data_IF_295826403877
#
_entry.id   IF_295826403877
#
_cell.length_a   1.000
_cell.length_b   1.000
_cell.length_c   1.000
_cell.angle_alpha   90.00
_cell.angle_beta   90.00
_cell.angle_gamma   90.00
#
_symmetry.space_group_name_H-M   'P 1'
#
loop_
_entity.id
_entity.type
_entity.pdbx_description
1 polymer ?
#
# COMPACT_ATOMS: atom_id res chain seq x y z
N UNK A 1 -41.80 57.38 15.65
CA UNK A 1 -42.59 57.74 14.57
C UNK A 1 -42.46 56.92 13.68
N UNK A 2 -43.75 56.41 12.92
CA UNK A 2 -43.59 55.34 11.81
C UNK A 2 -42.86 54.56 11.18
N UNK A 3 -42.62 53.35 11.39
CA UNK A 3 -43.79 52.32 10.68
C UNK A 3 -43.72 52.04 9.19
N UNK A 4 -43.49 51.02 8.72
CA UNK A 4 -43.52 50.47 7.37
C UNK A 4 -43.14 48.85 7.53
N UNK A 5 -44.96 48.92 7.40
CA UNK A 5 -45.48 47.52 6.78
C UNK A 5 -46.23 47.38 5.94
N UNK A 6 -46.16 46.33 4.72
CA UNK A 6 -47.06 45.58 4.17
C UNK A 6 -46.87 44.79 3.29
N UNK A 7 -47.67 43.53 3.57
CA UNK A 7 -47.85 42.16 2.88
C UNK A 7 -49.00 42.50 1.52
N UNK A 8 -48.91 41.98 0.46
CA UNK A 8 -50.44 41.54 0.31
C UNK A 8 -49.63 40.30 -1.33
N UNK A 9 -50.53 39.02 -1.05
CA UNK A 9 -51.81 38.82 -1.49
C UNK A 9 -51.73 38.20 -2.38
N UNK A 10 -51.97 36.71 -2.24
CA UNK A 10 -52.68 35.76 -3.69
C UNK A 10 -53.49 35.84 -4.04
N UNK A 11 -54.18 36.30 -5.66
CA UNK A 11 -55.36 35.65 -6.20
C UNK A 11 -55.03 35.14 -7.37
N UNK A 12 -56.22 34.14 -7.60
CA UNK A 12 -56.15 33.19 -8.41
C UNK A 12 -56.70 33.75 -9.93
N UNK A 13 -55.87 32.58 -11.16
CA UNK A 13 -57.03 32.99 -12.61
C UNK A 13 -57.00 31.60 -13.20
N UNK A 14 -58.05 31.00 -13.79
CA UNK A 14 -58.84 29.66 -13.90
C UNK A 14 -57.73 29.16 -15.43
N UNK A 15 -58.02 28.36 -15.66
CA UNK A 15 -57.92 27.22 -16.49
C UNK A 15 -58.27 27.17 -18.02
N UNK A 16 -57.98 27.06 -18.92
CA UNK A 16 -58.26 26.51 -20.32
C UNK A 16 -58.06 25.06 -20.83
N UNK A 17 -58.65 24.34 -21.24
CA UNK A 17 -58.43 22.73 -21.55
C UNK A 17 -57.38 23.15 -23.11
N UNK A 18 -56.98 21.85 -23.30
CA UNK A 18 -56.00 21.31 -23.97
C UNK A 18 -56.89 21.53 -25.55
N UNK A 19 -55.71 21.21 -26.43
CA UNK A 19 -55.53 20.00 -27.32
C UNK A 19 -54.81 18.69 -27.38
N UNK A 20 -54.81 17.31 -27.49
CA UNK A 20 -53.66 16.63 -27.86
C UNK A 20 -53.16 16.67 -29.41
N UNK A 21 -51.53 16.08 -28.89
CA UNK A 21 -51.09 15.35 -30.27
C UNK A 21 -49.84 15.48 -29.04
N UNK A 22 -49.70 13.51 -29.11
CA UNK A 22 -48.98 12.62 -30.11
C UNK A 22 -47.46 13.07 -30.57
N UNK A 23 -46.27 11.80 -29.26
CA UNK A 23 -45.27 11.61 -29.83
C UNK A 23 -44.22 12.43 -30.16
N UNK A 24 -43.10 12.80 -29.71
CA UNK A 24 -41.91 11.47 -29.93
C UNK A 24 -40.39 11.87 -28.74
N UNK A 25 -39.68 11.46 -28.38
CA UNK A 25 -38.56 11.56 -27.70
C UNK A 25 -38.49 11.96 -26.62
N UNK A 26 -38.66 11.21 -25.68
CA UNK A 26 -37.59 11.35 -23.79
C UNK A 26 -36.64 10.41 -24.01
N UNK A 27 -35.24 10.62 -24.21
CA UNK A 27 -34.03 9.82 -24.08
C UNK A 27 -34.29 9.41 -22.93
N UNK A 28 -34.19 7.69 -22.90
CA UNK A 28 -33.83 7.53 -21.31
C UNK A 28 -32.63 7.95 -20.47
N UNK A 29 -33.03 8.77 -19.67
CA UNK A 29 -32.50 8.83 -18.42
C UNK A 29 -31.53 7.56 -17.75
N UNK A 30 -31.30 6.79 -18.42
CA UNK A 30 -30.10 5.56 -17.48
C UNK A 30 -29.71 5.91 -16.55
N UNK A 31 -29.34 5.63 -15.43
CA UNK A 31 -28.88 5.69 -13.89
C UNK A 31 -27.54 5.49 -14.52
N UNK A 32 -26.72 6.09 -14.46
CA UNK A 32 -25.29 5.97 -14.34
C UNK A 32 -24.98 4.75 -13.64
N UNK A 33 -24.51 3.51 -14.08
CA UNK A 33 -24.75 2.12 -13.37
C UNK A 33 -23.36 2.41 -12.64
N UNK A 34 -23.50 2.58 -11.26
CA UNK A 34 -22.30 2.16 -10.71
C UNK A 34 -21.92 0.85 -11.22
N UNK A 35 -20.88 1.04 -11.30
CA UNK A 35 -19.71 -0.41 -11.62
C UNK A 35 -19.63 -0.69 -10.38
N UNK A 36 -20.42 -2.03 -9.80
CA UNK A 36 -20.08 -2.24 -8.87
C UNK A 36 -18.72 -3.57 -9.12
N UNK A 37 -17.93 -2.83 -8.10
CA UNK A 37 -16.33 -3.63 -8.26
C UNK A 37 -16.19 -4.68 -7.43
N UNK A 38 -17.09 -5.35 -7.22
CA UNK A 38 -16.89 -6.80 -6.46
C UNK A 38 -17.00 -8.17 -7.42
N UNK A 39 -15.77 -8.99 -6.92
CA UNK A 39 -16.13 -10.11 -7.43
C UNK A 39 -16.98 -11.51 -6.97
N UNK A 40 -17.11 -12.33 -7.23
CA UNK A 40 -18.10 -13.59 -7.09
C UNK A 40 -18.48 -13.66 -5.41
N UNK A 41 -17.26 -13.09 -4.13
CA UNK A 41 -17.12 -12.94 -2.85
C UNK A 41 -17.45 -11.91 -2.61
N UNK A 42 -17.67 -10.95 -3.38
CA UNK A 42 -18.37 -9.49 -2.83
C UNK A 42 -16.93 -8.81 -2.39
N UNK A 43 -15.86 -9.13 -3.03
CA UNK A 43 -14.48 -8.44 -2.71
C UNK A 43 -14.77 -7.50 -3.69
N UNK A 44 -13.61 -5.96 -3.37
CA UNK A 44 -13.32 -4.99 -4.26
C UNK A 44 -12.07 -5.63 -5.28
N UNK A 45 -12.60 -5.50 -6.45
CA UNK A 45 -12.05 -5.48 -7.87
C UNK A 45 -10.88 -4.53 -7.76
N UNK A 46 -9.60 -4.76 -7.90
CA UNK A 46 -8.37 -4.01 -7.97
C UNK A 46 -7.88 -3.66 -9.69
N UNK A 47 -7.81 -2.64 -9.83
CA UNK A 47 -7.24 -2.51 -11.43
C UNK A 47 -5.83 -2.75 -11.55
N UNK A 48 -5.33 -2.14 -10.52
CA UNK A 48 -3.98 -2.22 -10.73
C UNK A 48 -3.29 -3.18 -9.89
N UNK A 49 -2.13 -3.48 -10.99
CA UNK A 49 -1.08 -4.63 -9.87
C UNK A 49 -0.04 -3.99 -8.93
N UNK A 50 -0.06 -4.33 -8.06
CA UNK A 50 0.50 -3.77 -6.37
C UNK A 50 1.80 -4.02 -6.73
N UNK A 51 2.76 -2.73 -6.42
CA UNK A 51 4.21 -2.64 -6.39
C UNK A 51 5.10 -3.71 -6.08
N UNK A 52 6.11 -4.15 -6.45
CA UNK A 52 7.12 -4.59 -6.10
C UNK A 52 8.07 -3.74 -5.04
N UNK A 53 7.85 -3.79 -3.62
CA UNK A 53 8.23 -3.37 -2.89
C UNK A 53 9.11 -4.25 -1.55
N UNK A 54 10.48 -4.57 -1.75
CA UNK A 54 11.58 -5.16 -1.07
C UNK A 54 12.44 -4.11 -0.44
N UNK A 55 12.30 -3.22 -0.28
CA UNK A 55 13.08 -2.34 0.47
C UNK A 55 11.69 -1.13 1.01
N UNK A 56 11.55 -1.11 1.95
CA UNK A 56 10.52 -0.05 2.46
C UNK A 56 11.52 1.08 3.64
N UNK A 57 12.45 2.19 2.62
CA UNK A 57 12.83 2.58 3.43
C UNK A 57 12.57 4.08 3.99
N UNK A 58 12.42 4.62 5.24
CA UNK A 58 12.03 5.28 6.22
C UNK A 58 13.01 6.50 6.61
N UNK A 59 13.20 8.31 6.59
CA UNK A 59 13.80 9.02 7.46
C UNK A 59 12.81 9.92 7.76
N UNK A 60 12.92 10.97 8.81
CA UNK A 60 12.34 11.74 9.62
C UNK A 60 12.16 12.67 8.46
N UNK A 61 10.78 12.95 8.51
CA UNK A 61 10.29 14.57 7.54
C UNK A 61 11.23 15.65 8.01
N UNK A 62 11.52 16.14 9.10
CA UNK A 62 12.22 17.53 9.48
C UNK A 62 13.59 16.89 9.47
N UNK A 63 14.31 15.56 9.02
CA UNK A 63 15.91 16.02 9.04
C UNK A 63 16.16 15.90 7.80
N UNK A 64 15.99 16.91 6.68
CA UNK A 64 15.97 16.83 5.21
C UNK A 64 17.46 17.01 4.67
N UNK A 65 18.55 16.70 5.36
CA UNK A 65 19.55 16.46 5.40
C UNK A 65 19.85 14.35 5.20
N UNK A 66 19.03 13.72 5.60
CA UNK A 66 18.75 12.33 5.15
C UNK A 66 18.04 12.11 4.21
N UNK A 67 16.52 13.05 4.38
CA UNK A 67 16.02 12.90 2.79
C UNK A 67 16.54 12.85 1.74
N UNK A 68 17.19 14.12 1.87
CA UNK A 68 18.08 14.24 0.51
C UNK A 68 18.83 13.39 -0.18
N UNK A 69 19.15 12.59 0.34
CA UNK A 69 20.06 11.18 0.56
C UNK A 69 19.21 9.71 -0.19
N UNK A 70 17.73 9.95 -0.08
CA UNK A 70 16.96 8.85 -0.78
C UNK A 70 17.81 8.48 -1.87
N UNK A 71 17.70 8.98 -3.00
CA UNK A 71 18.79 9.02 -4.31
C UNK A 71 19.71 7.63 -4.45
N UNK A 72 20.74 8.07 -3.53
CA UNK A 72 21.64 7.52 -3.39
C UNK A 72 21.87 5.56 -3.01
N UNK A 73 20.50 5.48 -2.26
CA UNK A 73 20.07 3.98 -1.52
C UNK A 73 19.18 3.31 -2.82
N UNK A 74 19.44 3.85 -3.70
CA UNK A 74 18.05 2.70 -4.79
C UNK A 74 17.00 1.75 -4.17
N UNK A 75 16.13 2.77 -3.16
CA UNK A 75 15.02 2.01 -2.12
C UNK A 75 14.17 1.72 -2.92
N UNK A 76 12.88 0.39 -2.93
CA UNK A 76 11.99 0.28 -3.96
C UNK A 76 11.09 1.56 -3.53
N UNK A 77 11.19 1.19 -2.40
CA UNK A 77 10.04 3.02 -1.66
C UNK A 77 10.93 3.52 -0.46
N UNK A 78 10.92 4.70 -0.92
CA UNK A 78 11.25 6.02 -0.07
C UNK A 78 10.20 6.69 0.51
N UNK A 79 10.78 6.55 1.90
CA UNK A 79 9.46 7.51 2.53
C UNK A 79 9.84 8.72 3.65
N UNK A 80 9.24 9.87 3.76
CA UNK A 80 9.35 10.65 4.07
C UNK A 80 8.38 10.90 5.02
N UNK A 81 8.25 10.70 6.28
CA UNK A 81 7.97 10.81 7.70
C UNK A 81 7.64 11.71 8.36
N UNK A 82 6.32 11.66 9.30
CA UNK A 82 6.01 12.81 9.47
C UNK A 82 5.42 12.40 10.67
N UNK A 83 5.42 10.91 10.96
CA UNK A 83 4.86 10.67 12.50
C UNK A 83 6.04 10.43 13.16
N UNK A 84 6.47 9.07 13.83
CA UNK A 84 7.01 8.94 14.90
C UNK A 84 7.93 9.14 14.82
N UNK A 85 9.43 9.31 13.93
CA UNK A 85 10.32 9.37 13.43
C UNK A 85 10.33 11.41 13.92
N UNK A 86 9.30 11.65 13.63
CA UNK A 86 9.13 13.70 13.52
C UNK A 86 8.81 13.83 14.86
N UNK A 87 9.60 14.09 15.62
CA UNK A 87 8.90 14.84 17.29
C UNK A 87 7.98 15.63 17.55
N UNK A 88 6.98 15.71 18.47
CA UNK A 88 5.81 16.26 18.00
C UNK A 88 5.56 17.83 17.90
N UNK A 89 6.94 18.31 18.26
CA UNK A 89 7.60 20.41 17.95
C UNK A 89 7.83 20.65 16.61
N UNK A 90 8.30 19.14 16.04
CA UNK A 90 8.61 19.72 14.28
C UNK A 90 7.55 19.22 13.61
N UNK A 91 6.43 18.53 13.39
CA UNK A 91 5.49 18.47 12.81
C UNK A 91 5.16 19.01 11.92
N UNK A 92 4.56 19.91 12.33
CA UNK A 92 4.17 21.42 11.61
C UNK A 92 5.36 21.67 10.87
N UNK A 93 6.73 21.82 11.08
CA UNK A 93 7.91 22.52 10.16
C UNK A 93 8.08 21.23 8.91
N UNK A 94 7.63 19.96 9.73
CA UNK A 94 8.26 19.20 8.35
C UNK A 94 7.21 19.04 7.45
N UNK A 95 6.30 18.98 7.76
CA UNK A 95 4.82 19.37 7.28
C UNK A 95 4.77 20.35 6.18
N UNK A 96 5.18 21.45 6.55
CA UNK A 96 5.33 22.99 5.94
C UNK A 96 6.67 22.77 4.59
N UNK A 97 7.11 22.17 4.91
CA UNK A 97 9.14 21.53 4.37
C UNK A 97 8.21 20.61 3.52
N UNK A 98 7.54 20.24 3.28
CA UNK A 98 7.22 18.81 2.50
C UNK A 98 6.79 18.71 0.98
N UNK A 99 6.55 20.20 0.75
CA UNK A 99 6.91 20.01 -0.96
C UNK A 99 7.82 20.73 -1.42
N UNK A 100 8.68 21.43 -0.63
CA UNK A 100 9.91 21.41 -1.11
C UNK A 100 10.76 20.28 -1.36
N UNK A 101 10.97 19.18 -0.11
CA UNK A 101 11.66 18.00 -0.10
C UNK A 101 11.24 16.85 -1.27
N UNK A 102 10.11 16.89 -1.53
CA UNK A 102 9.31 16.54 -2.94
C UNK A 102 10.11 16.44 -4.02
N UNK A 103 9.99 18.23 -4.30
CA UNK A 103 10.39 18.99 -5.39
C UNK A 103 11.36 18.85 -5.53
N UNK A 104 12.57 18.46 -4.46
CA UNK A 104 14.23 18.71 -4.91
C UNK A 104 14.69 16.96 -5.18
N UNK A 105 13.64 15.70 -4.32
CA UNK A 105 13.76 14.56 -4.30
C UNK A 105 13.09 14.34 -6.38
N UNK A 106 12.80 14.68 -6.67
CA UNK A 106 11.95 14.38 -8.59
C UNK A 106 12.86 14.92 -8.90
N UNK A 107 13.55 16.40 -8.68
CA UNK A 107 14.75 16.66 -9.56
C UNK A 107 15.81 16.05 -9.86
N UNK A 108 16.25 15.55 -8.15
CA UNK A 108 17.26 14.32 -8.35
C UNK A 108 16.73 13.10 -8.91
N UNK A 109 16.09 12.78 -9.45
CA UNK A 109 15.73 11.71 -10.29
C UNK A 109 15.91 10.38 -9.70
N UNK A 110 15.08 10.77 -8.22
CA UNK A 110 14.91 9.63 -7.42
C UNK A 110 13.97 7.80 -8.05
N UNK A 111 14.79 7.07 -7.93
CA UNK A 111 14.80 6.02 -8.38
C UNK A 111 13.34 5.16 -7.29
N UNK A 112 12.56 4.73 -8.04
CA UNK A 112 11.50 3.99 -7.11
C UNK A 112 10.15 4.69 -6.87
N UNK A 113 9.87 4.48 -5.76
CA UNK A 113 8.38 5.01 -5.38
C UNK A 113 8.76 5.79 -4.13
N UNK A 114 8.24 7.04 -4.07
CA UNK A 114 8.59 8.05 -3.20
C UNK A 114 6.47 8.19 -2.73
N UNK A 115 6.93 7.92 -1.22
CA UNK A 115 5.57 8.18 0.12
C UNK A 115 5.98 8.95 0.66
N UNK A 116 4.68 9.35 1.51
CA UNK A 116 4.92 9.94 3.02
C UNK A 116 3.76 9.16 3.78
N UNK A 117 4.65 9.03 5.02
CA UNK A 117 4.14 8.43 5.94
C UNK A 117 2.95 10.10 6.79
N UNK A 118 2.07 10.08 6.93
CA UNK A 118 1.39 11.12 7.58
C UNK A 118 0.94 10.67 9.33
N UNK A 119 0.82 11.20 10.29
CA UNK A 119 0.74 11.05 11.22
C UNK A 119 -0.26 10.14 11.28
N UNK A 120 -1.02 9.44 12.75
CA UNK A 120 -2.09 8.15 12.55
C UNK A 120 -3.42 9.15 12.74
N UNK A 121 -4.61 8.55 12.15
CA UNK A 121 -5.90 8.89 12.21
C UNK A 121 -6.87 10.19 12.99
N UNK A 122 -6.34 9.56 14.18
CA UNK A 122 -6.56 10.23 15.69
C UNK A 122 -5.96 11.40 15.95
N UNK A 123 -4.78 11.57 15.78
CA UNK A 123 -3.94 12.59 15.88
C UNK A 123 -4.12 14.20 15.38
N UNK A 124 -4.12 15.21 15.95
CA UNK A 124 -4.15 16.52 15.71
C UNK A 124 -3.56 16.80 14.10
N UNK A 125 -2.74 16.00 13.71
CA UNK A 125 -1.87 16.47 12.52
C UNK A 125 -2.26 15.47 11.79
N UNK A 126 -3.43 14.37 11.34
CA UNK A 126 -3.67 13.57 10.66
C UNK A 126 -3.99 14.02 9.36
N UNK A 127 -5.16 15.37 9.27
CA UNK A 127 -5.72 15.88 8.47
C UNK A 127 -5.16 16.86 7.28
N UNK A 128 -4.77 17.32 8.23
CA UNK A 128 -3.63 18.28 7.96
C UNK A 128 -2.34 17.25 7.13
N UNK A 129 -1.86 17.05 7.40
CA UNK A 129 -0.41 15.77 6.81
C UNK A 129 -1.16 15.36 5.34
N UNK A 130 -2.39 14.72 5.54
CA UNK A 130 -3.18 14.24 4.36
C UNK A 130 -3.53 15.19 3.62
N UNK A 131 -4.08 16.34 3.86
CA UNK A 131 -4.41 17.40 3.09
C UNK A 131 -2.74 18.04 1.92
N UNK A 132 -2.21 18.08 2.76
CA UNK A 132 -0.67 18.09 1.93
C UNK A 132 0.40 17.15 1.52
N UNK A 133 0.12 16.25 1.73
CA UNK A 133 0.79 15.02 1.17
C UNK A 133 -0.05 14.25 -0.06
N UNK A 134 -0.99 14.35 -0.17
CA UNK A 134 -1.69 13.55 -1.46
C UNK A 134 -2.28 14.81 -2.65
N UNK A 135 -1.52 16.14 -2.70
CA UNK A 135 -1.21 17.36 -3.46
C UNK A 135 -0.33 16.91 -4.17
N UNK A 136 0.79 16.13 -3.50
CA UNK A 136 2.27 16.07 -4.01
C UNK A 136 2.53 15.41 -5.03
N UNK A 137 3.25 15.28 -5.86
CA UNK A 137 3.74 14.26 -6.94
C UNK A 137 4.66 12.86 -6.55
N UNK A 138 3.75 12.37 -5.17
CA UNK A 138 4.00 11.31 -4.45
C UNK A 138 3.61 10.29 -5.14
N UNK A 139 3.77 8.75 -4.64
CA UNK A 139 3.27 7.54 -5.34
C UNK A 139 2.21 7.03 -4.35
N UNK A 140 2.99 6.80 -2.97
CA UNK A 140 2.16 6.31 -1.86
C UNK A 140 1.65 7.08 -1.08
N UNK A 141 0.99 7.19 -0.15
CA UNK A 141 0.02 7.70 1.10
C UNK A 141 0.34 6.26 2.08
N UNK A 142 1.02 7.18 2.87
CA UNK A 142 1.12 5.53 4.02
C UNK A 142 0.67 6.41 5.30
N UNK A 143 -0.82 5.41 5.72
CA UNK A 143 -1.33 5.77 6.75
C UNK A 143 -1.20 4.50 7.80
N UNK A 144 -0.48 5.42 9.32
CA UNK A 144 0.17 4.10 9.86
C UNK A 144 -1.05 4.15 11.38
N UNK A 145 -1.09 2.99 11.90
CA UNK A 145 -1.81 2.84 13.18
C UNK A 145 -3.42 2.67 13.10
N UNK A 146 -4.04 1.96 11.93
CA UNK A 146 -5.28 1.72 11.68
C UNK A 146 -5.64 0.85 11.95
N UNK A 147 -6.88 0.95 12.71
CA UNK A 147 -7.64 0.55 13.67
C UNK A 147 -9.22 -0.37 12.85
N UNK A 148 -9.72 0.67 12.12
CA UNK A 148 -10.98 0.19 11.94
C UNK A 148 -11.11 1.29 9.63
N UNK A 149 -11.66 0.58 9.50
CA UNK A 149 -11.66 0.96 7.95
C UNK A 149 -12.62 2.64 7.70
N UNK A 150 -12.66 3.30 8.77
CA UNK A 150 -13.38 4.49 8.31
C UNK A 150 -12.45 5.61 8.64
N UNK A 151 -11.31 4.79 9.26
CA UNK A 151 -9.92 5.90 9.39
C UNK A 151 -9.92 6.33 7.98
N UNK A 152 -9.74 5.35 7.47
CA UNK A 152 -9.44 6.03 5.56
C UNK A 152 -10.05 6.78 4.83
N UNK A 153 -11.35 7.10 5.51
CA UNK A 153 -11.97 8.06 4.40
C UNK A 153 -11.32 9.46 3.97
N UNK A 154 -10.60 10.31 5.26
CA UNK A 154 -10.12 11.57 4.60
C UNK A 154 -8.82 11.35 3.96
N UNK A 155 -8.28 10.31 3.79
CA UNK A 155 -6.62 9.44 2.89
C UNK A 155 -7.05 9.17 1.96
N UNK A 156 -8.87 8.02 1.14
CA UNK A 156 -9.01 8.05 0.18
C UNK A 156 -10.10 9.20 -0.72
N UNK A 157 -10.86 9.87 0.09
CA UNK A 157 -11.08 11.15 -0.76
C UNK A 157 -9.91 11.97 -1.33
N UNK A 158 -8.74 12.47 -0.08
CA UNK A 158 -8.18 13.19 -1.04
C UNK A 158 -6.99 12.86 -1.99
N UNK A 159 -6.45 11.13 -1.70
CA UNK A 159 -6.10 10.53 -3.12
C UNK A 159 -7.04 10.64 -4.39
N UNK A 160 -8.28 10.41 -3.96
CA UNK A 160 -9.11 10.18 -5.20
C UNK A 160 -8.97 12.12 -5.64
N UNK A 161 -9.44 12.72 -4.97
CA UNK A 161 -9.06 14.60 -5.15
C UNK A 161 -8.08 14.89 -6.13
N UNK A 162 -6.37 14.42 -5.61
CA UNK A 162 -5.55 14.82 -6.16
C UNK A 162 -5.56 13.82 -7.86
N UNK A 163 -6.09 12.53 -7.43
CA UNK A 163 -6.11 11.63 -9.21
C UNK A 163 -7.25 12.22 -9.96
N UNK A 164 -8.16 12.73 -9.82
CA UNK A 164 -8.71 13.53 -10.55
C UNK A 164 -8.05 14.84 -11.66
N UNK A 165 -7.60 15.70 -10.09
CA UNK A 165 -6.65 16.88 -10.93
C UNK A 165 -5.24 16.62 -11.74
N UNK A 166 -4.30 15.63 -11.17
CA UNK A 166 -3.57 15.08 -11.37
C UNK A 166 -3.17 13.48 -11.59
N UNK A 167 -3.97 13.10 -12.73
CA UNK A 167 -3.90 11.62 -12.72
C UNK A 167 -1.95 11.15 -12.62
N UNK A 168 -1.75 10.12 -11.46
CA UNK A 168 -0.08 9.35 -11.45
C UNK A 168 -0.41 8.30 -10.89
N UNK A 169 -1.94 7.58 -10.27
CA UNK A 169 -1.64 5.99 -10.01
C UNK A 169 -1.42 6.48 -8.61
N UNK A 170 -1.78 7.22 -8.09
CA UNK A 170 -1.50 7.69 -6.38
C UNK A 170 -2.09 6.19 -5.49
N UNK A 171 -1.54 5.56 -4.61
CA UNK A 171 -2.20 4.03 -3.98
C UNK A 171 -1.86 5.00 -2.06
N UNK A 172 -2.59 4.03 -1.52
CA UNK A 172 -2.73 4.02 -0.19
C UNK A 172 -1.74 2.48 0.73
N UNK A 173 -0.60 2.92 1.58
CA UNK A 173 -0.15 1.88 2.22
C UNK A 173 -1.07 1.74 3.70
N UNK A 174 -1.39 0.76 4.07
CA UNK A 174 -1.99 0.26 5.32
C UNK A 174 -1.15 -0.35 6.54
N UNK A 175 -0.47 0.40 7.14
CA UNK A 175 -0.15 0.15 8.33
C UNK A 175 -0.87 -0.70 9.88
N UNK A 176 -0.38 -1.62 10.03
CA UNK A 176 -1.27 -2.40 11.20
C UNK A 176 -0.39 -2.84 12.25
N UNK A 177 -0.73 -2.32 13.27
CA UNK A 177 0.64 -1.62 14.36
C UNK A 177 -0.10 -1.94 16.17
N UNK A 178 -1.33 -2.33 15.86
CA UNK A 178 -2.29 -2.37 17.04
C UNK A 178 -3.52 -3.87 17.07
N UNK A 179 -3.72 -3.86 18.55
CA UNK A 179 -4.50 -5.29 18.96
C UNK A 179 -5.67 -5.23 17.90
N UNK A 180 -6.56 -3.98 17.79
CA UNK A 180 -7.67 -3.83 17.44
C UNK A 180 -7.47 -3.62 15.69
N UNK A 181 -6.05 -2.69 14.84
CA UNK A 181 -5.78 -2.80 13.76
C UNK A 181 -5.47 -4.78 13.21
N UNK A 182 -5.06 -5.56 14.01
CA UNK A 182 -4.44 -6.77 13.73
C UNK A 182 -5.74 -7.66 13.68
N UNK A 183 -7.32 -7.52 14.76
CA UNK A 183 -8.08 -8.04 14.82
C UNK A 183 -9.31 -7.51 13.37
N UNK A 184 -9.25 -6.38 13.20
CA UNK A 184 -9.70 -5.56 11.79
C UNK A 184 -8.60 -5.66 10.77
N UNK A 185 -8.00 -6.42 10.40
CA UNK A 185 -7.71 -6.53 9.01
C UNK A 185 -8.03 -6.69 7.89
N UNK A 186 -9.15 -7.57 7.77
CA UNK A 186 -9.51 -8.48 7.01
C UNK A 186 -10.60 -7.24 6.16
N UNK A 187 -11.30 -6.39 7.13
CA UNK A 187 -11.99 -5.19 6.79
C UNK A 187 -11.29 -4.06 6.56
N UNK A 188 -10.32 -3.88 6.83
CA UNK A 188 -9.37 -2.09 6.41
C UNK A 188 -9.03 -2.79 4.88
N UNK A 189 -8.10 -4.31 5.15
CA UNK A 189 -7.78 -4.46 3.67
C UNK A 189 -8.23 -4.19 2.35
N UNK A 190 -9.63 -4.86 2.66
CA UNK A 190 -10.94 -4.71 1.92
C UNK A 190 -11.46 -3.55 1.81
N UNK A 191 -11.35 -2.75 2.57
CA UNK A 191 -12.21 -1.59 2.55
C UNK A 191 -12.57 -0.48 1.51
N UNK A 192 -11.25 -0.29 0.47
CA UNK A 192 -11.28 0.47 -0.74
C UNK A 192 -10.01 -0.03 -1.25
N UNK A 193 -10.09 0.21 -2.87
CA UNK A 193 -9.54 0.01 -3.62
C UNK A 193 -8.21 0.43 -3.87
N UNK A 194 -8.24 1.50 -3.73
CA UNK A 194 -6.85 2.52 -3.49
C UNK A 194 -5.71 2.35 -2.24
N UNK A 195 -6.04 1.10 -1.45
CA UNK A 195 -5.35 0.46 -0.80
C UNK A 195 -4.47 -0.56 -1.92
N UNK A 196 -3.36 -0.73 -1.91
CA UNK A 196 -2.63 -1.35 -2.46
C UNK A 196 -1.29 -1.87 -1.96
N UNK A 197 -1.17 -1.59 -0.59
CA UNK A 197 0.21 -2.23 0.31
C UNK A 197 -0.04 -2.11 1.45
N UNK A 198 0.21 -3.44 2.55
CA UNK A 198 0.02 -3.28 4.10
C UNK A 198 1.29 -3.33 3.97
N UNK A 199 1.81 -3.02 5.84
CA UNK A 199 2.92 -3.58 6.59
C UNK A 199 2.37 -3.57 8.23
N UNK A 200 2.86 -4.46 8.31
CA UNK A 200 3.09 -4.93 9.88
C UNK A 200 3.85 -4.37 10.91
N UNK A 201 3.51 -2.81 12.08
CA UNK A 201 4.75 -2.62 12.64
C UNK A 201 4.60 -3.47 14.04
N UNK A 202 5.84 -3.91 14.46
CA UNK A 202 5.53 -4.70 15.47
C UNK A 202 6.32 -4.88 17.04
N UNK A 203 7.02 -3.28 17.10
CA UNK A 203 7.26 -2.37 17.97
C UNK A 203 5.89 -2.10 18.25
N UNK A 204 5.38 -0.87 17.78
CA UNK A 204 4.02 -0.66 18.49
C UNK A 204 2.90 -1.45 18.80
N UNK A 205 2.47 -2.77 18.19
CA UNK A 205 1.79 -3.88 18.49
C UNK A 205 2.29 -4.47 19.97
N UNK A 206 3.68 -4.29 20.32
CA UNK A 206 3.85 -5.21 21.61
C UNK A 206 4.15 -4.07 22.79
N UNK A 207 3.88 -2.89 22.29
CA UNK A 207 3.24 -1.61 23.01
C UNK A 207 2.31 -1.40 23.68
N UNK A 208 1.19 -2.10 22.07
CA UNK A 208 -0.25 -1.85 22.54
C UNK A 208 -0.79 -3.52 23.42
N UNK A 209 -0.41 -4.87 23.20
CA UNK A 209 -0.38 -5.56 24.16
C UNK A 209 0.21 -5.92 25.28
N UNK A 210 1.57 -4.86 25.94
CA UNK A 210 1.70 -5.02 27.07
C UNK A 210 2.85 -5.88 26.76
N UNK A 211 3.62 -6.11 25.53
CA UNK A 211 4.41 -7.25 25.78
C UNK A 211 5.87 -6.91 25.74
N UNK A 212 6.87 -7.46 25.49
CA UNK A 212 8.56 -7.24 25.18
C UNK A 212 8.93 -7.90 23.80
N UNK A 213 10.12 -7.11 23.22
CA UNK A 213 10.21 -7.74 21.91
C UNK A 213 11.59 -8.96 22.30
N UNK A 214 11.81 -9.67 21.76
CA UNK A 214 12.22 -11.05 21.66
C UNK A 214 13.02 -11.18 20.67
N UNK A 215 14.28 -11.52 20.27
CA UNK A 215 15.43 -12.04 19.01
C UNK A 215 14.50 -12.98 18.12
N UNK A 216 13.56 -13.80 18.66
CA UNK A 216 13.00 -14.99 17.68
C UNK A 216 12.02 -14.20 16.91
N UNK A 217 11.65 -12.85 17.14
CA UNK A 217 9.93 -12.65 16.94
C UNK A 217 8.59 -13.54 17.12
N UNK A 218 9.23 -14.65 17.94
CA UNK A 218 7.67 -15.72 18.74
C UNK A 218 6.57 -14.70 19.50
N UNK A 219 6.87 -13.67 19.92
CA UNK A 219 5.82 -13.24 20.85
C UNK A 219 4.83 -12.45 19.44
N UNK A 220 5.17 -11.75 18.38
CA UNK A 220 4.70 -11.35 17.10
C UNK A 220 3.56 -12.18 16.34
N UNK A 221 4.75 -13.19 16.11
CA UNK A 221 4.35 -14.78 15.02
C UNK A 221 2.67 -14.61 14.44
N UNK A 222 2.30 -14.50 15.47
CA UNK A 222 0.28 -14.43 15.35
C UNK A 222 -0.12 -13.35 14.80
N UNK A 223 0.36 -12.17 15.24
CA UNK A 223 0.19 -10.90 14.49
C UNK A 223 0.61 -10.91 13.09
N UNK A 224 1.72 -11.38 13.34
CA UNK A 224 2.64 -10.83 11.71
C UNK A 224 1.86 -11.64 10.77
N UNK A 225 1.42 -13.02 11.21
CA UNK A 225 1.16 -13.95 9.73
C UNK A 225 -0.55 -13.71 9.75
N UNK A 226 -1.39 -13.21 10.72
CA UNK A 226 -2.54 -12.50 10.63
C UNK A 226 -2.84 -11.56 9.76
N UNK A 227 -1.86 -10.67 9.56
CA UNK A 227 -1.69 -9.51 8.91
C UNK A 227 -1.41 -9.75 7.65
N UNK A 228 -0.27 -10.48 7.78
CA UNK A 228 0.21 -11.23 6.22
C UNK A 228 -1.13 -11.96 5.19
N UNK A 229 -2.12 -12.91 5.95
CA UNK A 229 -2.56 -13.61 5.62
C UNK A 229 -3.92 -13.19 4.39
N UNK A 230 -4.46 -12.06 5.82
CA UNK A 230 -5.15 -10.71 5.01
C UNK A 230 -4.54 -10.13 4.20
N UNK A 231 -3.47 -9.51 3.77
CA UNK A 231 -2.50 -8.67 2.95
C UNK A 231 -2.83 -9.16 1.60
N UNK A 232 -2.44 -10.77 1.70
CA UNK A 232 -2.15 -11.58 0.28
C UNK A 232 -3.78 -11.86 0.32
N UNK A 233 -4.95 -11.97 0.77
CA UNK A 233 -6.50 -12.63 0.57
C UNK A 233 -6.69 -11.01 -0.02
N UNK A 234 -6.52 -10.35 -0.84
CA UNK A 234 -6.96 -8.80 -1.01
C UNK A 234 -5.45 -8.99 -1.91
N UNK A 235 -4.89 -9.70 -2.10
CA UNK A 235 -3.65 -8.90 -3.69
C UNK A 235 -2.79 -8.09 -3.01
N UNK A 236 -2.55 -7.62 -1.66
CA UNK A 236 -1.46 -6.16 -1.39
C UNK A 236 -0.35 -6.93 -1.49
N UNK A 237 0.54 -5.98 -1.64
CA UNK A 237 2.27 -5.90 -1.08
C UNK A 237 2.18 -5.47 -0.07
N UNK A 238 2.93 -6.91 0.79
CA UNK A 238 2.91 -7.14 2.12
C UNK A 238 4.63 -6.74 2.45
N UNK A 239 4.50 -5.69 3.74
CA UNK A 239 6.34 -5.16 3.83
C UNK A 239 6.42 -5.52 5.41
N UNK A 240 7.24 -6.70 5.66
CA UNK A 240 7.41 -6.69 6.99
C UNK A 240 8.17 -5.60 7.89
N UNK A 241 8.10 -6.10 8.90
CA UNK A 241 8.33 -5.41 10.29
C UNK A 241 10.14 -4.77 10.73
N UNK A 242 9.89 -3.72 11.33
CA UNK A 242 11.33 -3.37 11.08
C UNK A 242 12.30 -4.20 12.42
N UNK A 243 13.59 -3.71 11.83
CA UNK A 243 14.54 -4.28 13.27
C UNK A 243 15.03 -3.40 14.17
N UNK A 244 14.43 -3.11 15.62
CA UNK A 244 14.93 -1.97 16.25
C UNK A 244 16.74 -2.00 16.35
N UNK A 245 17.32 -3.05 16.48
CA UNK A 245 18.38 -3.15 16.77
C UNK A 245 19.28 -3.37 15.51
N UNK A 246 19.17 -1.25 15.15
CA UNK A 246 19.61 -1.33 13.66
C UNK A 246 21.02 -1.45 13.05
N UNK A 247 22.23 -1.71 14.17
CA UNK A 247 23.15 -2.09 13.88
C UNK A 247 23.38 -3.58 13.65
N UNK A 248 22.51 -4.72 13.95
CA UNK A 248 22.42 -5.88 14.02
C UNK A 248 22.38 -6.66 12.87
N UNK A 249 22.70 -6.70 11.62
CA UNK A 249 22.85 -7.22 10.78
C UNK A 249 22.41 -8.54 10.27
N UNK A 250 22.81 -9.31 11.23
CA UNK A 250 22.91 -10.44 11.62
C UNK A 250 21.32 -10.81 11.86
N UNK A 251 21.05 -10.36 12.95
CA UNK A 251 19.37 -10.10 13.37
C UNK A 251 18.02 -9.80 12.21
N UNK A 252 18.54 -8.73 11.25
CA UNK A 252 17.66 -8.46 10.06
C UNK A 252 17.74 -9.24 9.21
N UNK A 253 19.12 -10.32 8.78
CA UNK A 253 18.98 -11.33 7.78
C UNK A 253 18.31 -12.71 8.23
N UNK A 254 18.30 -12.78 9.54
CA UNK A 254 17.12 -13.82 9.67
C UNK A 254 16.04 -13.42 9.99
N UNK A 255 16.01 -12.77 10.49
CA UNK A 255 13.99 -11.89 10.49
C UNK A 255 13.36 -11.62 9.32
N UNK A 256 14.67 -11.03 8.03
CA UNK A 256 14.15 -11.14 6.97
C UNK A 256 13.70 -12.38 6.13
N UNK A 257 15.14 -13.24 6.41
CA UNK A 257 14.73 -14.58 5.39
C UNK A 257 13.04 -15.37 6.39
N UNK A 258 13.35 -15.34 7.36
CA UNK A 258 11.95 -15.62 7.68
C UNK A 258 10.73 -14.58 7.29
N UNK A 259 11.11 -13.79 7.14
CA UNK A 259 9.54 -12.45 6.29
C UNK A 259 9.52 -13.45 4.92
N UNK A 260 10.41 -13.64 4.19
CA UNK A 260 10.14 -13.92 2.78
C UNK A 260 9.85 -15.75 2.81
N UNK A 261 10.15 -16.35 3.88
CA UNK A 261 9.54 -17.56 3.68
C UNK A 261 8.16 -17.63 3.88
N UNK A 262 7.15 -16.93 5.34
CA UNK A 262 6.51 -16.70 4.93
C UNK A 262 5.65 -15.81 4.14
N UNK A 263 6.38 -15.47 3.12
CA UNK A 263 5.51 -14.96 2.21
C UNK A 263 5.33 -13.22 1.83
N UNK A 264 5.96 -12.86 2.73
CA UNK A 264 6.04 -11.16 2.76
C UNK A 264 6.86 -10.74 1.22
N UNK A 265 7.05 -9.45 0.95
CA UNK A 265 7.18 -9.10 -0.49
C UNK A 265 8.78 -8.22 0.02
N UNK A 266 8.67 -7.87 1.03
CA UNK A 266 9.91 -6.94 1.38
C UNK A 266 9.77 -6.83 2.84
N UNK A 267 10.52 -5.70 3.62
CA UNK A 267 10.60 -5.13 4.76
C UNK A 267 10.67 -4.14 5.32
N UNK A 268 10.96 -3.21 5.96
CA UNK A 268 11.11 -2.01 6.88
C UNK A 268 12.72 -1.74 6.79
N UNK A 269 12.82 -1.35 6.30
CA UNK A 269 14.51 -0.62 6.58
C UNK A 269 14.67 0.67 6.86
N UNK A 270 15.58 0.83 8.09
CA UNK A 270 15.41 1.82 8.98
C UNK A 270 17.10 2.69 8.80
N UNK A 271 18.24 1.94 8.65
CA UNK A 271 19.25 2.25 7.65
C UNK A 271 19.61 1.61 6.43
N UNK A 272 20.69 2.35 5.32
CA UNK A 272 20.79 2.06 4.41
C UNK A 272 21.20 0.68 3.88
N UNK A 273 22.28 0.22 4.57
CA UNK A 273 22.66 -1.54 4.53
C UNK A 273 21.65 -2.08 5.09
N UNK A 274 19.99 -2.13 5.47
CA UNK A 274 19.10 -3.01 5.69
C UNK A 274 18.13 -2.86 4.65
N UNK A 275 18.39 -2.10 3.66
CA UNK A 275 17.79 -1.85 1.79
C UNK A 275 18.59 -2.64 0.89
N UNK A 276 19.85 -2.53 1.31
CA UNK A 276 20.87 -4.19 0.58
C UNK A 276 20.51 -5.52 0.82
N UNK A 277 20.53 -5.28 2.14
CA UNK A 277 20.14 -6.25 2.69
C UNK A 277 18.75 -7.09 2.26
N UNK A 278 17.52 -6.40 2.22
CA UNK A 278 16.63 -6.74 1.74
C UNK A 278 16.61 -6.48 0.71
N UNK A 279 16.84 -6.55 -0.29
CA UNK A 279 17.12 -6.42 -2.05
C UNK A 279 17.95 -7.85 -2.05
N UNK A 280 18.88 -8.53 -1.42
CA UNK A 280 19.36 -9.72 -1.58
C UNK A 280 18.32 -10.73 -1.08
N UNK A 281 17.59 -10.41 0.07
CA UNK A 281 17.00 -11.58 0.57
C UNK A 281 15.47 -11.79 -0.75
N UNK A 282 14.99 -10.81 -0.88
CA UNK A 282 13.67 -10.70 -1.20
C UNK A 282 13.93 -11.00 -2.80
N UNK A 283 14.82 -10.76 -3.47
CA UNK A 283 15.06 -10.86 -4.78
C UNK A 283 15.27 -13.02 -5.04
N UNK A 284 14.92 -13.32 -5.62
CA UNK A 284 15.29 -14.57 -6.44
C UNK A 284 16.47 -14.92 -6.44
N UNK A 285 17.18 -15.32 -5.96
CA UNK A 285 18.76 -15.92 -6.30
C UNK A 285 18.77 -16.31 -8.05
N UNK A 286 19.50 -16.22 -8.67
CA UNK A 286 20.27 -16.81 -9.68
C UNK A 286 19.85 -18.22 -9.81
N UNK A 287 19.85 -19.09 -8.74
CA UNK A 287 20.01 -20.91 -9.00
C UNK A 287 18.33 -21.10 -8.56
N UNK A 288 17.82 -20.31 -8.28
CA UNK A 288 16.63 -20.41 -7.55
C UNK A 288 15.36 -19.71 -8.83
N UNK A 289 15.82 -19.01 -9.41
CA UNK A 289 14.75 -18.57 -11.35
C UNK A 289 15.72 -20.36 -12.05
N UNK A 290 16.96 -20.57 -12.00
CA UNK A 290 17.11 -21.61 -12.76
C UNK A 290 16.69 -22.94 -12.50
N UNK A 291 16.60 -22.98 -11.55
CA UNK A 291 15.74 -23.83 -10.91
C UNK A 291 14.15 -24.06 -11.52
N UNK A 292 13.77 -23.23 -10.95
CA UNK A 292 12.20 -22.87 -11.58
C UNK A 292 11.93 -22.57 -12.77
N UNK A 293 13.04 -22.64 -13.88
CA UNK A 293 12.88 -22.86 -15.55
C UNK A 293 13.03 -24.09 -15.92
N UNK A 294 13.72 -24.71 -14.94
CA UNK A 294 13.99 -26.02 -15.25
C UNK A 294 12.55 -27.15 -15.03
N UNK A 295 12.05 -26.29 -13.87
CA UNK A 295 10.91 -26.97 -13.59
C UNK A 295 9.79 -26.78 -14.43
N UNK A 296 9.42 -25.72 -14.44
CA UNK A 296 8.43 -24.96 -15.52
C UNK A 296 8.56 -25.89 -17.19
N UNK A 297 9.44 -26.21 -17.43
CA UNK A 297 9.90 -26.75 -18.61
C UNK A 297 9.85 -28.43 -18.68
N UNK A 298 10.12 -28.81 -17.66
CA UNK A 298 10.05 -30.33 -17.30
C UNK A 298 8.36 -30.48 -17.31
N UNK A 299 7.56 -29.48 -16.08
CA UNK A 299 6.10 -29.56 -16.25
C UNK A 299 5.49 -29.32 -17.03
N UNK A 300 5.78 -28.40 -18.19
CA UNK A 300 4.66 -28.23 -19.75
C UNK A 300 5.27 -29.48 -20.41
N UNK A 301 6.33 -30.20 -20.72
CA UNK A 301 6.01 -31.16 -21.48
C UNK A 301 5.64 -32.98 -20.47
N UNK A 302 5.54 -32.64 -19.29
CA UNK A 302 4.99 -33.76 -18.71
C UNK A 302 2.97 -33.14 -19.06
N UNK A 303 2.55 -32.48 -18.83
CA UNK A 303 1.28 -31.94 -18.95
C UNK A 303 1.03 -31.72 -20.46
N UNK A 304 1.81 -31.58 -21.74
CA UNK A 304 1.51 -31.89 -23.32
C UNK A 304 1.33 -33.06 -23.28
N UNK A 305 1.61 -34.30 -22.42
CA UNK A 305 1.47 -35.65 -22.50
C UNK A 305 0.30 -36.08 -21.31
N UNK A 306 -0.53 -35.22 -21.10
CA UNK A 306 -1.42 -35.63 -19.62
C UNK A 306 -1.45 -35.78 -18.97
N UNK A 307 0.04 -36.02 -18.69
CA UNK A 307 -0.02 -35.71 -16.95
C UNK A 307 0.22 -34.73 -16.07
N UNK A 308 -0.53 -35.13 -15.00
CA UNK A 308 -0.83 -33.49 -13.97
C UNK A 308 0.03 -33.19 -12.96
N UNK A 309 1.19 -34.42 -12.46
CA UNK A 309 2.05 -34.91 -11.43
C UNK A 309 3.14 -35.35 -12.06
N UNK A 310 4.28 -34.67 -11.66
CA UNK A 310 6.02 -35.15 -11.90
C UNK A 310 6.67 -35.59 -10.93
N UNK A 311 7.66 -36.60 -10.95
CA UNK A 311 8.65 -36.34 -10.15
C UNK A 311 9.78 -35.54 -10.71
N UNK A 312 10.27 -34.76 -10.11
CA UNK A 312 11.97 -33.67 -10.61
C UNK A 312 12.26 -33.08 -8.84
N UNK A 313 13.61 -33.86 -9.72
CA UNK A 313 14.94 -33.67 -8.43
C UNK A 313 14.60 -34.20 -6.99
N UNK A 314 13.32 -35.69 -6.89
CA UNK A 314 13.54 -36.28 -6.36
C UNK A 314 12.36 -35.55 -5.39
N UNK A 315 11.66 -34.46 -6.12
CA UNK A 315 10.28 -34.29 -5.13
C UNK A 315 9.33 -34.64 -6.08
N UNK A 316 7.77 -34.86 -5.53
CA UNK A 316 6.86 -34.64 -6.18
C UNK A 316 6.30 -33.46 -6.46
N UNK A 317 6.26 -32.93 -8.08
CA UNK A 317 5.23 -31.58 -7.95
C UNK A 317 4.23 -31.78 -8.90
N UNK A 318 3.44 -30.82 -8.53
CA UNK A 318 1.77 -30.96 -8.53
C UNK A 318 1.79 -28.63 -9.01
N UNK A 319 0.22 -28.54 -9.01
CA UNK A 319 -0.02 -26.96 -9.30
C UNK A 319 0.35 -26.31 -8.66
N UNK A 320 0.41 -25.89 -7.06
CA UNK A 320 0.99 -25.66 -5.75
C UNK A 320 2.29 -25.24 -6.14
N UNK A 321 3.45 -25.79 -6.58
CA UNK A 321 4.88 -25.56 -6.78
C UNK A 321 5.03 -25.36 -8.17
N UNK A 322 4.22 -25.45 -8.70
CA UNK A 322 4.47 -24.69 -10.39
C UNK A 322 4.03 -23.35 -10.64
N UNK A 323 3.35 -22.41 -10.08
CA UNK A 323 2.69 -21.76 -9.11
C UNK A 323 3.79 -20.59 -8.80
N UNK A 324 4.60 -21.31 -7.45
CA UNK A 324 5.72 -20.83 -7.00
C UNK A 324 6.94 -20.33 -7.81
N UNK A 325 6.90 -21.68 -8.85
CA UNK A 325 8.44 -20.94 -9.90
C UNK A 325 7.72 -20.08 -11.00
N UNK A 326 7.06 -20.14 -11.25
CA UNK A 326 6.32 -19.45 -12.02
C UNK A 326 6.46 -17.39 -11.49
N UNK A 327 6.08 -17.42 -10.06
CA UNK A 327 6.59 -16.43 -9.23
C UNK A 327 7.67 -15.91 -9.06
N UNK A 328 8.87 -17.61 -8.96
CA UNK A 328 10.47 -16.92 -9.23
C UNK A 328 10.60 -16.56 -10.24
N UNK A 329 10.50 -17.30 -11.50
CA UNK A 329 11.17 -16.52 -13.05
C UNK A 329 10.93 -15.09 -13.13
N UNK A 330 8.77 -14.89 -13.09
CA UNK A 330 8.59 -13.43 -12.44
C UNK A 330 9.17 -12.23 -11.76
N UNK A 331 9.97 -12.49 -10.72
CA UNK A 331 10.44 -11.17 -9.65
C UNK A 331 11.72 -11.74 -10.39
N UNK A 332 13.03 -12.72 -10.86
CA UNK A 332 13.82 -13.05 -11.33
C UNK A 332 14.01 -12.11 -12.56
N UNK A 333 13.19 -12.02 -13.38
CA UNK A 333 13.01 -11.14 -14.55
C UNK A 333 12.84 -9.77 -14.97
N UNK A 334 12.47 -9.34 -13.40
CA UNK A 334 12.78 -7.58 -13.25
C UNK A 334 14.53 -7.66 -12.59
N UNK A 335 15.22 -8.29 -12.55
CA UNK A 335 16.73 -8.19 -12.31
C UNK A 335 17.51 -7.76 -13.17
N UNK A 336 16.77 -8.29 -14.71
CA UNK A 336 17.46 -7.71 -15.71
C UNK A 336 17.15 -6.21 -16.08
N UNK A 337 15.81 -5.31 -15.88
CA UNK A 337 15.86 -4.51 -15.70
C UNK A 337 16.36 -3.30 -15.33
N UNK A 338 17.23 -3.38 -14.68
CA UNK A 338 17.69 -2.53 -13.94
C UNK A 338 19.09 -2.38 -13.46
N UNK A 339 20.00 -3.39 -14.81
CA UNK A 339 21.10 -3.37 -14.96
C UNK A 339 21.16 -3.62 -16.20
N UNK A 340 21.19 -2.70 -17.26
CA UNK A 340 22.48 -2.42 -18.28
C UNK A 340 21.54 -1.46 -19.32
N UNK A 341 21.96 -0.03 -19.12
CA UNK A 341 22.09 1.31 -20.32
C UNK A 341 22.64 2.02 -19.33
#
# INVERSE_FOLDING_TARGET
MRRWTKRASCRRGRLRRRPTASATGWGSDRPIARRRFENRNGHIVRDKTAPTIRSFFIAPGNRRDLVLKFPRFKADFSIIDLEDGTPPGEKDNARDGLAGLVSDLRAADLSGLLGVRVNEPWSDWHLADVEAAACLPIDILVIPKLEAPDQLFAAVHAVRRAERSSPRGRTILAGIESVRGVANAERIFGAYPEISCAYFGAEDFLADIGGLRTRSSAEVQHARAHVLLHAKQFGLTAVDQPIADVRDEALFRVDAEAARQMGYDGKVCLLPKQVEIAHEIFTPSAEEVAYAERLLAAYAEATSRGIGTIDFEGKMIDGPLVKRAQRAVALGANRSGTGTN
#
